data_IF_783663668358
#
_entry.id   IF_783663668358
#
_cell.length_a   1.000
_cell.length_b   1.000
_cell.length_c   1.000
_cell.angle_alpha   90.00
_cell.angle_beta   90.00
_cell.angle_gamma   90.00
#
_symmetry.space_group_name_H-M   'P 1'
#
loop_
_entity.id
_entity.type
_entity.pdbx_description
1 polymer ?
#
# COMPACT_ATOMS: atom_id res chain seq x y z
N UNK A 1 5.29 -10.56 -11.09
CA UNK A 1 6.11 -9.49 -11.62
C UNK A 1 4.40 -8.20 -12.61
N UNK A 2 4.99 -7.37 -13.04
CA UNK A 2 3.56 -6.59 -12.99
C UNK A 2 3.39 -7.00 -14.79
N UNK A 3 3.73 -7.07 -15.19
CA UNK A 3 3.44 -7.51 -16.72
C UNK A 3 2.30 -9.00 -16.66
N UNK A 4 2.92 -9.53 -15.88
CA UNK A 4 2.07 -10.74 -15.80
C UNK A 4 0.90 -10.81 -15.16
N UNK A 5 0.48 -10.31 -13.97
CA UNK A 5 -0.48 -10.03 -13.70
C UNK A 5 -1.14 -9.17 -14.45
N UNK A 6 -1.04 -8.07 -15.26
CA UNK A 6 -2.13 -7.49 -16.38
C UNK A 6 -2.07 -8.56 -17.65
N UNK A 7 -1.11 -9.71 -17.69
CA UNK A 7 -1.58 -10.66 -18.87
C UNK A 7 -2.23 -11.21 -18.44
N UNK A 8 -2.61 -11.71 -16.91
CA UNK A 8 -3.31 -12.85 -16.64
C UNK A 8 -5.39 -11.94 -16.17
N UNK A 9 -5.22 -10.94 -15.61
CA UNK A 9 -6.32 -9.84 -15.82
C UNK A 9 -7.13 -10.22 -17.34
N UNK A 10 -5.94 -9.63 -18.29
CA UNK A 10 -7.01 -9.65 -19.85
C UNK A 10 -7.04 -11.26 -20.43
N UNK A 11 -6.13 -12.30 -19.31
CA UNK A 11 -7.27 -13.69 -19.76
C UNK A 11 -8.04 -14.22 -18.91
N UNK A 12 -8.59 -13.44 -18.29
CA UNK A 12 -9.65 -13.38 -17.09
C UNK A 12 -9.26 -14.80 -16.30
N UNK A 13 -7.98 -15.07 -15.31
CA UNK A 13 -7.47 -16.36 -14.83
C UNK A 13 -7.62 -15.64 -13.28
N UNK A 14 -7.62 -14.12 -13.19
CA UNK A 14 -7.88 -13.47 -11.91
C UNK A 14 -9.08 -13.24 -12.19
N UNK A 15 -10.19 -14.00 -10.76
CA UNK A 15 -11.67 -13.87 -10.70
C UNK A 15 -11.64 -13.14 -9.37
N UNK A 16 -10.90 -12.70 -8.20
CA UNK A 16 -10.78 -11.81 -7.43
C UNK A 16 -9.48 -10.96 -6.83
N UNK A 17 -9.66 -9.79 -6.53
CA UNK A 17 -8.92 -8.87 -6.61
C UNK A 17 -9.41 -8.43 -4.96
N UNK A 18 -8.24 -8.01 -4.27
CA UNK A 18 -7.69 -7.35 -2.82
C UNK A 18 -7.18 -6.26 -2.67
N UNK A 19 -7.80 -5.13 -3.07
CA UNK A 19 -6.82 -3.78 -2.89
C UNK A 19 -6.60 -2.85 -1.27
N UNK A 20 -5.61 -3.14 -0.85
CA UNK A 20 -4.77 -2.78 -0.03
C UNK A 20 -4.59 -1.48 -0.18
N UNK A 21 -4.99 -0.32 0.34
CA UNK A 21 -4.52 0.33 0.01
C UNK A 21 -3.74 1.49 -1.29
N UNK A 22 -4.76 0.48 -2.55
CA UNK A 22 -3.76 0.78 -3.67
C UNK A 22 -5.08 1.16 -4.41
N UNK A 23 -4.87 2.16 -5.09
CA UNK A 23 -5.55 2.97 -5.63
C UNK A 23 -4.99 3.81 -6.94
N UNK A 24 -3.67 3.81 -6.98
CA UNK A 24 -2.57 4.18 -8.16
C UNK A 24 -2.71 2.93 -9.07
N UNK A 25 -3.24 2.50 -9.71
CA UNK A 25 -2.99 1.16 -11.01
C UNK A 25 -3.60 1.29 -12.32
N UNK A 26 -3.25 1.09 -13.07
CA UNK A 26 -3.57 1.27 -14.70
C UNK A 26 -3.79 -0.03 -15.15
N UNK A 27 -4.43 -1.02 -14.68
CA UNK A 27 -5.39 -2.08 -15.46
C UNK A 27 -6.55 -2.33 -15.05
N UNK A 28 -7.46 -3.01 -15.83
CA UNK A 28 -8.55 -3.45 -16.05
C UNK A 28 -9.00 -4.43 -14.95
N UNK A 29 -9.59 -4.01 -14.07
CA UNK A 29 -10.55 -4.79 -12.89
C UNK A 29 -11.77 -5.57 -13.01
N UNK A 30 -12.88 -4.89 -13.88
CA UNK A 30 -14.00 -4.77 -14.11
C UNK A 30 -14.32 -6.21 -14.13
N UNK A 31 -13.79 -7.54 -14.57
CA UNK A 31 -13.96 -8.57 -14.37
C UNK A 31 -13.70 -9.49 -12.91
N UNK A 32 -13.55 -8.66 -12.71
CA UNK A 32 -12.86 -9.45 -11.23
C UNK A 32 -14.19 -9.04 -10.13
N UNK A 33 -14.14 -10.10 -8.94
CA UNK A 33 -15.03 -9.26 -7.81
C UNK A 33 -14.10 -8.71 -7.02
N UNK A 34 -13.83 -7.46 -6.29
CA UNK A 34 -13.64 -6.49 -6.25
C UNK A 34 -13.34 -5.98 -4.56
N UNK A 35 -12.58 -6.59 -3.24
CA UNK A 35 -12.58 -5.87 -2.14
C UNK A 35 -11.58 -4.76 -2.24
N UNK A 36 -12.11 -3.25 -2.03
CA UNK A 36 -11.46 -2.56 -1.04
C UNK A 36 -11.16 -2.14 0.35
N UNK A 37 -9.69 -2.08 0.65
CA UNK A 37 -9.44 -1.68 2.43
C UNK A 37 -8.64 -0.53 1.84
N UNK A 38 -9.08 0.96 2.38
CA UNK A 38 -8.24 2.13 2.33
C UNK A 38 -9.42 2.83 3.14
N UNK A 39 -8.37 4.10 3.00
CA UNK A 39 -8.93 5.06 4.19
C UNK A 39 -9.10 6.34 3.33
N UNK A 40 -9.46 6.56 2.30
CA UNK A 40 -9.66 7.79 1.65
C UNK A 40 -10.84 6.98 0.19
N UNK A 41 -11.62 7.41 -0.34
CA UNK A 41 -12.09 7.02 -1.32
C UNK A 41 -11.82 7.41 -2.69
N UNK A 42 -11.05 6.59 -3.43
CA UNK A 42 -10.37 6.82 -4.50
C UNK A 42 -10.96 5.87 -5.70
N UNK A 43 -10.16 5.44 -7.24
CA UNK A 43 -10.10 4.69 -8.12
C UNK A 43 -10.45 3.01 -7.51
N UNK A 44 -9.79 2.78 -6.57
CA UNK A 44 -10.10 1.46 -5.79
C UNK A 44 -11.30 1.30 -5.72
N UNK A 45 -11.96 2.18 -4.65
CA UNK A 45 -12.86 2.72 -4.06
C UNK A 45 -14.25 2.50 -4.81
N UNK A 46 -14.10 3.39 -6.16
CA UNK A 46 -15.32 3.49 -6.97
C UNK A 46 -15.94 2.02 -7.76
N UNK A 47 -14.63 1.47 -8.32
CA UNK A 47 -14.08 -0.12 -8.70
C UNK A 47 -14.82 -1.26 -7.61
N UNK A 48 -15.17 -1.20 -6.17
CA UNK A 48 -14.94 -2.21 -5.25
C UNK A 48 -16.07 -2.68 -5.21
N UNK A 49 -16.50 -4.05 -5.35
CA UNK A 49 -17.83 -4.69 -4.67
C UNK A 49 -18.34 -4.65 -3.19
N UNK A 50 -16.97 -4.49 -2.67
CA UNK A 50 -16.78 -4.70 -0.82
C UNK A 50 -15.71 -3.65 -0.58
N UNK A 51 -16.38 -2.38 0.26
CA UNK A 51 -15.55 -1.28 0.64
C UNK A 51 -15.19 -1.71 2.42
N UNK A 52 -13.96 -2.14 2.74
CA UNK A 52 -13.91 -2.01 3.93
C UNK A 52 -12.96 -1.00 4.36
N UNK A 53 -13.52 0.06 5.14
CA UNK A 53 -12.98 1.16 5.70
C UNK A 53 -11.62 1.41 6.98
N UNK A 54 -10.34 1.15 6.26
CA UNK A 54 -9.18 1.29 6.57
C UNK A 54 -9.30 2.44 7.47
N UNK A 55 -7.90 2.66 8.63
CA UNK A 55 -7.23 4.05 9.22
C UNK A 55 -6.39 4.21 8.42
N UNK A 56 -6.49 6.03 8.60
CA UNK A 56 -5.26 6.71 7.91
C UNK A 56 -3.98 6.39 8.85
N UNK A 57 -3.03 6.87 8.39
CA UNK A 57 -1.45 7.05 8.86
C UNK A 57 -1.53 7.81 10.15
N UNK A 58 -2.37 8.41 10.59
CA UNK A 58 -2.54 9.45 11.62
C UNK A 58 -3.72 8.66 12.93
N UNK A 59 -4.21 7.79 12.11
CA UNK A 59 -5.04 6.62 12.81
C UNK A 59 -4.91 5.36 13.16
N UNK A 60 -3.43 5.14 13.02
CA UNK A 60 -3.17 3.62 13.69
C UNK A 60 -1.78 3.35 13.35
N UNK A 61 -0.79 2.43 14.56
CA UNK A 61 0.60 2.77 14.47
C UNK A 61 0.70 1.66 13.29
N UNK A 62 2.07 2.42 13.24
CA UNK A 62 2.24 1.91 12.12
C UNK A 62 4.07 1.24 12.00
N UNK A 63 4.84 0.44 11.19
CA UNK A 63 6.40 0.29 11.03
C UNK A 63 6.22 1.09 9.37
N UNK A 64 7.47 2.23 9.45
CA UNK A 64 7.89 2.32 8.00
C UNK A 64 9.42 2.51 8.21
N UNK A 65 9.71 1.72 6.97
CA UNK A 65 11.27 2.10 6.39
C UNK A 65 11.40 2.84 5.47
N UNK A 66 12.05 3.92 5.54
CA UNK A 66 12.92 4.89 4.86
C UNK A 66 13.56 4.72 3.79
N UNK A 67 14.05 5.38 2.24
CA UNK A 67 14.96 5.27 1.38
C UNK A 67 16.21 4.69 2.16
N UNK A 68 16.54 4.64 2.88
CA UNK A 68 17.81 4.31 3.55
C UNK A 68 18.00 2.74 3.91
N UNK A 69 16.36 2.71 4.59
CA UNK A 69 16.35 1.11 5.30
C UNK A 69 16.44 1.23 6.25
N UNK A 70 16.07 2.59 7.06
CA UNK A 70 15.71 2.57 8.64
C UNK A 70 14.16 2.43 8.73
N UNK A 71 14.04 1.40 9.72
CA UNK A 71 12.62 1.21 10.42
C UNK A 71 12.03 2.11 11.22
N UNK A 72 11.07 3.11 11.61
CA UNK A 72 10.88 3.91 12.35
C UNK A 72 9.31 3.08 12.56
N UNK A 73 8.95 3.52 13.37
CA UNK A 73 7.32 3.35 13.84
C UNK A 73 6.85 5.00 14.29
N UNK A 74 5.47 4.61 13.92
CA UNK A 74 4.20 5.68 14.33
C UNK A 74 3.81 5.61 15.50
N UNK A 75 3.37 6.25 16.34
CA UNK A 75 2.15 6.31 17.27
C UNK A 75 0.76 6.69 16.17
N UNK A 76 -0.18 6.11 17.21
CA UNK A 76 -1.22 6.63 16.64
C UNK A 76 -1.62 8.00 17.32
N UNK A 77 -2.06 8.91 16.30
CA UNK A 77 -2.12 10.55 17.29
C UNK A 77 -3.47 10.93 17.60
N UNK A 78 -4.43 9.93 16.54
CA UNK A 78 -6.22 10.29 16.67
C UNK A 78 -7.04 8.80 16.68
N UNK A 79 -8.32 8.76 16.91
CA UNK A 79 -9.21 7.62 16.73
C UNK A 79 -9.69 7.44 15.06
N UNK A 80 -9.74 6.65 14.53
CA UNK A 80 -10.20 6.40 13.24
C UNK A 80 -11.59 6.97 13.43
N UNK A 81 -12.15 7.83 12.11
CA UNK A 81 -13.31 8.35 12.65
C UNK A 81 -14.45 7.23 12.11
N UNK A 82 -15.76 6.73 12.41
CA UNK A 82 -16.78 6.12 12.23
C UNK A 82 -16.48 4.46 12.75
N UNK A 83 -16.67 3.69 11.49
CA UNK A 83 -16.26 2.42 11.48
C UNK A 83 -15.01 1.81 10.91
N UNK A 84 -14.27 2.90 10.41
CA UNK A 84 -12.82 2.80 10.13
C UNK A 84 -11.99 1.52 11.25
N UNK A 85 -11.00 1.06 10.90
CA UNK A 85 -10.50 -0.04 11.67
C UNK A 85 -8.99 -0.35 11.52
N UNK A 86 -7.81 -0.22 12.01
CA UNK A 86 -6.36 -0.64 11.82
C UNK A 86 -6.57 -1.39 10.85
N UNK A 87 -5.78 -1.52 9.87
CA UNK A 87 -5.90 -2.89 8.72
C UNK A 87 -5.46 -4.50 9.03
N UNK A 88 -4.84 -4.29 10.17
CA UNK A 88 -4.81 -5.68 10.32
C UNK A 88 -5.61 -6.20 11.23
N UNK A 89 -6.66 -5.32 12.30
CA UNK A 89 -7.77 -6.09 12.72
C UNK A 89 -8.90 -6.47 11.76
N UNK A 90 -8.68 -5.44 10.34
CA UNK A 90 -9.62 -6.26 9.56
C UNK A 90 -9.36 -7.72 8.57
N UNK A 91 -7.98 -7.48 8.32
CA UNK A 91 -7.31 -8.70 8.16
C UNK A 91 -7.66 -10.00 9.15
N UNK A 92 -7.21 -9.71 10.27
CA UNK A 92 -7.62 -11.11 11.28
C UNK A 92 -8.90 -11.29 11.58
N UNK A 93 -9.97 -10.31 11.15
CA UNK A 93 -11.44 -10.67 11.40
C UNK A 93 -11.67 -11.60 10.39
N UNK A 94 -10.92 -11.00 8.57
CA UNK A 94 -11.87 -11.69 7.79
C UNK A 94 -10.64 -12.70 7.76
N UNK A 95 -10.25 -13.35 8.54
CA UNK A 95 -9.42 -14.65 8.07
C UNK A 95 -10.25 -15.28 9.25
N UNK A 96 -10.48 -15.30 10.08
CA UNK A 96 -11.61 -15.67 10.75
C UNK A 96 -12.85 -16.66 10.50
N UNK A 97 -13.03 -15.05 9.75
CA UNK A 97 -14.42 -15.40 8.83
C UNK A 97 -14.31 -16.46 7.50
N UNK A 98 -12.93 -16.80 7.00
CA UNK A 98 -12.87 -17.47 6.27
C UNK A 98 -12.23 -18.96 6.54
N UNK A 99 -12.29 -18.91 8.02
CA UNK A 99 -12.00 -20.33 8.73
C UNK A 99 -10.22 -20.72 8.31
N UNK A 100 -9.79 -19.93 8.04
CA UNK A 100 -8.25 -19.58 8.65
C UNK A 100 -7.42 -18.70 9.17
N UNK A 101 -8.08 -18.57 11.00
CA UNK A 101 -7.57 -17.92 11.77
C UNK A 101 -5.81 -17.58 11.72
N UNK A 102 -5.58 -16.23 11.49
CA UNK A 102 -3.93 -15.73 11.68
C UNK A 102 -3.90 -15.51 12.87
N UNK A 103 -2.58 -15.98 13.17
CA UNK A 103 -2.21 -16.63 14.81
C UNK A 103 -1.59 -15.36 15.81
N UNK A 104 -2.33 -14.36 15.17
CA UNK A 104 -2.74 -12.76 16.54
C UNK A 104 -3.62 -12.09 16.59
N UNK A 105 -3.63 -12.13 17.79
CA UNK A 105 -4.78 -11.28 18.54
C UNK A 105 -4.81 -9.58 19.13
N UNK A 106 -3.42 -9.02 19.24
CA UNK A 106 -3.04 -8.05 18.91
C UNK A 106 -1.44 -7.59 18.19
N UNK A 107 -1.74 -6.30 18.24
CA UNK A 107 -0.26 -5.46 18.25
C UNK A 107 1.12 -6.10 18.30
N UNK A 108 1.36 -6.93 19.21
CA UNK A 108 2.66 -6.84 19.99
C UNK A 108 2.79 -8.46 19.24
N UNK A 109 1.78 -9.47 19.06
CA UNK A 109 2.05 -10.55 18.60
C UNK A 109 2.26 -10.61 16.63
N UNK A 110 1.51 -9.42 16.18
CA UNK A 110 1.62 -9.60 15.24
C UNK A 110 3.25 -9.02 14.80
N UNK A 111 3.49 -8.00 15.59
CA UNK A 111 5.29 -7.74 15.42
C UNK A 111 6.06 -8.85 15.93
N UNK A 112 6.10 -9.50 16.74
CA UNK A 112 6.73 -10.51 17.11
C UNK A 112 6.60 -11.61 15.49
N UNK A 113 5.93 -11.77 15.33
CA UNK A 113 5.30 -12.70 13.84
C UNK A 113 6.28 -12.08 12.70
N UNK A 114 6.00 -10.74 13.04
CA UNK A 114 6.97 -9.88 11.65
C UNK A 114 8.63 -9.72 11.72
N UNK A 115 9.17 -10.09 12.95
CA UNK A 115 10.46 -9.85 13.11
C UNK A 115 10.94 -11.36 12.98
N UNK A 116 10.09 -11.66 13.62
CA UNK A 116 10.78 -13.74 13.36
C UNK A 116 10.58 -14.07 12.33
N UNK A 117 10.31 -13.17 11.48
CA UNK A 117 10.60 -13.55 9.91
C UNK A 117 11.97 -12.89 9.29
N UNK A 118 12.49 -13.92 8.53
CA UNK A 118 14.14 -13.21 7.80
C UNK A 118 13.99 -12.21 7.13
N UNK A 119 12.99 -12.00 6.38
CA UNK A 119 11.95 -10.42 5.20
C UNK A 119 12.37 -9.61 6.22
N UNK A 120 11.82 -9.17 7.43
CA UNK A 120 11.67 -8.08 8.44
C UNK A 120 12.77 -7.59 8.83
N UNK A 121 13.29 -6.49 9.27
CA UNK A 121 14.20 -5.81 10.02
C UNK A 121 13.49 -5.70 11.35
N UNK A 122 14.03 -5.78 12.50
CA UNK A 122 14.41 -5.08 13.78
C UNK A 122 14.29 -3.58 13.65
N UNK A 123 13.53 -2.75 14.68
CA UNK A 123 13.76 -1.58 14.82
C UNK A 123 14.77 -1.26 15.03
N UNK A 124 15.25 0.03 14.12
CA UNK A 124 16.22 0.45 14.31
C UNK A 124 17.71 -0.03 13.67
N UNK A 125 17.49 -1.31 13.06
CA UNK A 125 18.45 -1.99 11.82
C UNK A 125 18.86 -1.41 10.87
N UNK A 126 19.56 -1.22 10.24
CA UNK A 126 19.71 -0.21 9.26
C UNK A 126 20.22 -1.76 8.42
N UNK A 127 19.39 -1.54 7.02
CA UNK A 127 19.72 -2.26 5.50
C UNK A 127 20.89 -1.68 5.30
N UNK A 128 22.24 -1.87 5.90
CA UNK A 128 23.21 -1.45 4.52
C UNK A 128 23.12 -2.57 3.85
N UNK A 129 22.14 -2.57 2.50
CA UNK A 129 22.69 -3.62 1.60
C UNK A 129 23.83 -3.49 1.27
N UNK A 130 25.03 -4.64 0.81
CA UNK A 130 26.07 -4.69 -0.19
C UNK A 130 26.22 -3.74 -0.82
N UNK A 131 27.74 -3.77 -0.39
CA UNK A 131 28.88 -2.65 -0.88
C UNK A 131 27.95 -2.31 -2.26
N UNK A 132 28.13 -0.97 -2.58
CA UNK A 132 27.51 -0.32 -4.02
C UNK A 132 28.59 -1.24 -4.94
N UNK A 133 27.51 -1.69 -6.06
CA UNK A 133 27.87 -2.55 -7.33
C UNK A 133 28.35 -0.97 -8.29
N UNK A 134 29.72 -1.33 -8.40
CA UNK A 134 30.32 -0.62 -9.11
C UNK A 134 29.82 -0.61 -10.65
N UNK A 135 29.07 0.47 -10.84
CA UNK A 135 28.27 0.32 -12.34
C UNK A 135 30.01 0.21 -13.14
N UNK A 136 30.27 -0.66 -13.36
CA UNK A 136 31.41 -1.04 -14.76
C UNK A 136 30.91 0.24 -15.62
N UNK A 137 31.65 0.82 -16.11
CA UNK A 137 30.46 1.70 -17.88
C UNK A 137 29.89 1.30 -18.27
N UNK A 138 28.54 1.75 -18.02
CA UNK A 138 27.41 1.66 -19.15
C UNK A 138 28.03 2.61 -20.14
N UNK A 139 27.71 2.71 -21.40
CA UNK A 139 27.32 3.51 -22.10
C UNK A 139 26.21 4.63 -22.60
N UNK A 140 26.55 5.60 -21.70
CA UNK A 140 25.69 6.54 -21.27
C UNK A 140 24.88 7.29 -22.53
N UNK A 141 23.70 6.32 -23.43
CA UNK A 141 23.23 6.61 -23.83
C UNK A 141 22.29 7.89 -23.56
N UNK A 142 22.57 9.22 -24.39
CA UNK A 142 22.07 10.30 -23.87
C UNK A 142 20.69 10.26 -24.51
N UNK A 143 19.40 10.45 -23.36
CA UNK A 143 18.12 9.97 -23.89
C UNK A 143 17.95 11.80 -23.59
N UNK A 144 16.51 12.07 -24.46
CA UNK A 144 15.87 13.05 -24.22
C UNK A 144 15.00 12.92 -22.71
N UNK A 145 15.16 13.41 -21.45
CA UNK A 145 14.29 14.08 -20.50
C UNK A 145 12.64 14.15 -20.81
N UNK A 146 12.49 13.01 -20.86
CA UNK A 146 10.67 13.25 -21.29
C UNK A 146 10.38 13.77 -19.95
N UNK A 147 9.53 14.89 -19.22
CA UNK A 147 8.90 15.18 -17.97
C UNK A 147 7.42 15.01 -18.71
N UNK A 148 7.21 14.00 -17.87
CA UNK A 148 5.65 14.06 -17.71
C UNK A 148 5.15 15.38 -16.60
N UNK A 149 4.33 16.02 -17.44
CA UNK A 149 3.45 16.90 -16.32
C UNK A 149 2.62 16.07 -15.16
N UNK A 150 3.32 15.57 -14.61
CA UNK A 150 2.28 15.18 -13.41
C UNK A 150 2.11 16.20 -12.51
N UNK A 151 0.69 16.25 -11.97
CA UNK A 151 -0.53 17.14 -11.33
C UNK A 151 0.43 17.07 -10.03
N UNK A 152 1.55 18.08 -9.63
CA UNK A 152 2.33 17.62 -8.31
C UNK A 152 1.23 18.01 -6.80
N UNK A 153 -0.32 18.41 -6.86
CA UNK A 153 -1.10 18.87 -6.14
C UNK A 153 -1.96 17.66 -5.63
N UNK A 154 -1.90 16.56 -6.60
CA UNK A 154 -2.82 15.15 -6.83
C UNK A 154 -1.81 14.03 -6.61
N UNK A 155 -1.19 13.98 -5.57
CA UNK A 155 0.00 12.75 -5.76
C UNK A 155 -0.53 11.55 -5.44
N UNK A 156 -1.47 11.79 -3.86
CA UNK A 156 -1.92 10.94 -3.18
C UNK A 156 -3.24 11.00 -2.73
N UNK A 157 -3.97 9.88 -2.59
CA UNK A 157 -5.45 10.14 -2.10
C UNK A 157 -5.63 11.03 -1.45
N UNK A 158 -4.84 11.44 -0.19
CA UNK A 158 -5.37 12.63 0.61
C UNK A 158 -5.64 13.50 -0.16
N UNK A 159 -4.28 14.30 -0.77
CA UNK A 159 -4.39 15.26 -1.70
C UNK A 159 -5.40 15.43 -2.77
N UNK A 160 -5.58 14.38 -3.40
CA UNK A 160 -7.07 14.26 -4.36
C UNK A 160 -8.43 14.35 -3.70
N UNK A 161 -8.03 14.20 -2.59
CA UNK A 161 -9.21 14.12 -1.94
C UNK A 161 -9.63 16.10 -1.12
N UNK A 162 -8.50 16.60 -1.28
CA UNK A 162 -8.44 17.94 -0.77
C UNK A 162 -9.11 18.72 -2.02
N UNK A 163 -9.89 19.70 -1.70
CA UNK A 163 -10.46 20.85 -2.49
C UNK A 163 -9.83 21.47 -2.50
N UNK A 164 -8.95 22.19 -1.67
CA UNK A 164 -7.65 23.14 -1.63
C UNK A 164 -6.38 22.20 -2.79
N UNK A 165 -5.90 21.57 -2.87
CA UNK A 165 -5.29 20.85 -3.70
C UNK A 165 -5.91 20.82 -5.08
N UNK A 166 -7.09 20.53 -5.51
CA UNK A 166 -8.27 20.63 -6.70
C UNK A 166 -7.84 22.13 -7.07
N UNK A 167 -7.90 23.06 -6.00
CA UNK A 167 -8.24 24.51 -6.59
C UNK A 167 -6.55 24.65 -7.11
N UNK A 168 -5.57 23.97 -6.57
CA UNK A 168 -4.19 24.30 -7.06
C UNK A 168 -4.00 23.94 -7.91
N UNK A 169 -4.32 22.93 -8.77
CA UNK A 169 -4.60 22.15 -9.82
C UNK A 169 -5.21 22.45 -11.30
N UNK A 170 -5.62 23.98 -11.13
CA UNK A 170 -6.41 24.37 -12.37
C UNK A 170 -5.76 25.39 -12.91
#
# INVERSE_FOLDING_TARGET
>A
NHTDLKNDLNKNLIKFVYLLDADDFDFDISNCFVIYQGHHGDKGAQLADVILPGAAYTEKEGSYTNLEGRVQYSQRATFPPGDAKEDWTILRALSEKLGKKLDFDNLLQLRDIMFSSKTMLKFDENIYSSEPKIITKSDFKSSKLNYENKNFFMTCPISRSSSTMAECSQ
#
